data_IF_893847319606
#
_entry.id   IF_893847319606
#
_cell.length_a   1.000
_cell.length_b   1.000
_cell.length_c   1.000
_cell.angle_alpha   90.00
_cell.angle_beta   90.00
_cell.angle_gamma   90.00
#
_symmetry.space_group_name_H-M   'P 1'
#
loop_
_entity.id
_entity.type
_entity.pdbx_description
1 polymer ?
#
# COMPACT_ATOMS: atom_id res chain seq x y z
N UNK A 1 -21.41 17.29 42.55
CA UNK A 1 -20.84 17.01 40.91
C UNK A 1 -19.62 18.05 40.37
N UNK A 2 -19.16 18.55 41.47
CA UNK A 2 -17.84 19.52 40.80
C UNK A 2 -16.84 18.70 39.98
N UNK A 3 -16.38 17.45 41.05
CA UNK A 3 -15.30 16.39 40.34
C UNK A 3 -15.94 15.78 39.20
N UNK A 4 -17.39 15.51 38.88
CA UNK A 4 -18.03 14.81 37.41
C UNK A 4 -17.93 15.82 36.28
N UNK A 5 -18.13 17.04 36.41
CA UNK A 5 -17.81 18.71 35.84
C UNK A 5 -15.85 18.26 35.06
N UNK A 6 -15.10 17.96 35.92
CA UNK A 6 -14.20 18.22 36.02
C UNK A 6 -13.19 16.54 35.20
N UNK A 7 -13.66 15.38 35.27
CA UNK A 7 -13.88 14.62 34.74
C UNK A 7 -14.30 14.70 32.83
N UNK A 8 -15.37 15.29 32.91
CA UNK A 8 -15.79 15.74 31.73
C UNK A 8 -14.66 17.23 30.90
N UNK A 9 -14.03 17.66 31.28
CA UNK A 9 -13.55 18.63 30.69
C UNK A 9 -12.19 17.81 30.82
N UNK A 10 -11.75 17.05 31.13
CA UNK A 10 -10.35 15.89 31.05
C UNK A 10 -10.61 15.42 29.86
N UNK A 11 -11.66 14.36 30.06
CA UNK A 11 -12.36 13.47 28.61
C UNK A 11 -11.95 14.44 27.46
N UNK A 12 -12.55 15.62 27.12
CA UNK A 12 -13.22 16.52 25.95
C UNK A 12 -11.50 17.04 25.52
N UNK A 13 -10.31 17.08 26.42
CA UNK A 13 -9.23 17.20 26.19
C UNK A 13 -8.08 16.45 25.95
N UNK A 14 -8.48 14.91 25.67
CA UNK A 14 -7.75 14.31 25.17
C UNK A 14 -8.20 13.98 23.59
N UNK A 15 -9.62 14.35 23.79
CA UNK A 15 -10.09 14.25 21.81
C UNK A 15 -9.32 15.50 21.33
N UNK A 16 -7.80 15.28 21.44
CA UNK A 16 -6.85 16.25 20.27
C UNK A 16 -7.49 15.29 19.35
N UNK A 17 -7.62 16.37 18.08
CA UNK A 17 -7.56 15.70 16.47
C UNK A 17 -6.20 15.35 16.09
N UNK A 18 -6.05 13.94 16.20
CA UNK A 18 -5.53 13.25 15.66
C UNK A 18 -6.01 13.18 14.02
N UNK A 19 -5.47 14.24 13.62
CA UNK A 19 -5.65 14.32 12.00
C UNK A 19 -5.37 13.18 11.30
N UNK A 20 -6.41 12.53 11.35
CA UNK A 20 -6.19 11.37 10.24
C UNK A 20 -5.75 11.66 8.71
N UNK A 21 -4.21 11.36 8.59
CA UNK A 21 -4.09 11.53 7.16
C UNK A 21 -4.15 10.30 5.99
N UNK A 22 -4.04 10.19 4.78
CA UNK A 22 -4.28 9.35 4.22
C UNK A 22 -2.62 8.83 3.45
N UNK A 23 -2.54 7.69 4.25
CA UNK A 23 -1.41 7.06 3.51
C UNK A 23 -1.84 6.24 2.36
N UNK A 24 -0.98 6.61 1.14
CA UNK A 24 -1.26 5.45 -0.24
C UNK A 24 -0.58 4.72 -0.16
N UNK A 25 -0.42 3.31 -0.67
CA UNK A 25 0.50 2.31 -0.92
C UNK A 25 0.30 1.28 -2.45
N UNK A 26 0.78 1.64 -3.05
CA UNK A 26 1.10 0.11 -4.38
C UNK A 26 1.29 -1.04 -3.91
N UNK A 27 -0.29 -2.15 -4.27
CA UNK A 27 0.52 -3.32 -3.96
C UNK A 27 0.66 -4.45 -5.38
N UNK A 28 1.66 -5.02 -5.24
CA UNK A 28 1.44 -6.04 -6.53
C UNK A 28 1.43 -7.07 -6.35
N UNK A 29 0.18 -8.03 -6.72
CA UNK A 29 -0.08 -9.68 -6.58
C UNK A 29 0.85 -10.87 -7.57
N UNK A 30 0.94 -11.43 -7.13
CA UNK A 30 2.75 -12.30 -7.44
C UNK A 30 2.60 -13.51 -6.84
N UNK A 31 2.85 -14.46 -7.34
CA UNK A 31 3.30 -16.07 -7.10
C UNK A 31 2.70 -15.83 -5.63
N UNK A 32 1.49 -15.57 -5.52
CA UNK A 32 0.63 -15.63 -4.59
C UNK A 32 0.84 -15.00 -3.13
N UNK A 33 1.73 -13.47 -3.38
CA UNK A 33 2.17 -12.88 -2.44
C UNK A 33 2.06 -11.51 -2.82
N UNK A 34 1.39 -10.99 -2.10
CA UNK A 34 1.54 -9.47 -1.83
C UNK A 34 2.52 -8.40 -1.60
N UNK A 35 3.27 -7.64 -2.69
CA UNK A 35 4.26 -6.71 -2.27
C UNK A 35 4.02 -5.55 -2.13
N UNK A 36 4.10 -4.70 -0.92
CA UNK A 36 3.69 -2.90 -1.25
C UNK A 36 4.64 -1.96 -1.37
N UNK A 37 4.66 -1.22 -1.91
CA UNK A 37 5.21 -0.07 -1.95
C UNK A 37 4.48 1.22 -1.30
N UNK A 38 5.09 2.05 -0.27
CA UNK A 38 4.61 3.28 0.38
C UNK A 38 5.68 4.41 -0.19
N UNK A 39 6.21 4.26 -0.96
CA UNK A 39 7.08 5.09 -1.45
C UNK A 39 8.14 5.73 -0.86
N UNK A 40 8.91 4.71 0.57
CA UNK A 40 9.76 5.20 0.92
C UNK A 40 11.09 4.43 0.88
N UNK A 41 10.77 2.90 0.14
CA UNK A 41 11.37 2.32 -0.21
C UNK A 41 11.66 2.03 -1.83
N UNK A 42 13.25 1.68 -2.33
CA UNK A 42 13.06 1.76 -3.82
C UNK A 42 12.51 0.66 -4.50
N UNK A 43 11.94 -0.50 -4.03
CA UNK A 43 11.17 -1.54 -4.08
C UNK A 43 10.01 -1.97 -3.34
N UNK A 44 8.89 -2.54 -4.00
CA UNK A 44 7.96 -3.13 -3.48
C UNK A 44 8.47 -4.16 -2.54
N UNK A 45 8.12 -3.79 -1.13
CA UNK A 45 8.36 -5.18 0.02
C UNK A 45 7.14 -6.18 0.15
N UNK A 46 7.91 -7.44 0.18
CA UNK A 46 6.63 -8.42 0.26
C UNK A 46 6.07 -8.71 1.80
N UNK A 47 4.73 -8.35 2.42
CA UNK A 47 4.25 -8.26 3.59
C UNK A 47 4.59 -9.63 4.27
N UNK A 48 5.38 -10.30 5.30
CA UNK A 48 6.02 -11.04 6.22
C UNK A 48 4.44 -11.91 7.03
N UNK A 49 4.37 -13.16 7.20
CA UNK A 49 3.75 -14.08 8.11
C UNK A 49 4.33 -13.35 9.95
N UNK A 50 3.84 -14.23 10.87
CA UNK A 50 4.24 -14.43 11.94
C UNK A 50 5.66 -14.64 12.13
N UNK A 51 5.59 -16.28 11.30
CA UNK A 51 6.94 -17.26 10.83
C UNK A 51 7.95 -16.70 10.13
N UNK A 52 8.07 -14.94 9.87
CA UNK A 52 9.15 -14.18 9.31
C UNK A 52 8.86 -14.80 7.72
N UNK A 53 8.08 -15.68 7.01
CA UNK A 53 8.65 -15.94 6.08
C UNK A 53 7.23 -14.99 4.64
N UNK A 54 7.33 -14.99 3.70
CA UNK A 54 6.54 -14.25 2.91
C UNK A 54 4.92 -14.68 2.72
N UNK A 55 3.89 -13.86 3.01
CA UNK A 55 2.53 -14.54 3.91
C UNK A 55 1.87 -14.79 1.83
N UNK A 56 1.65 -16.30 1.99
CA UNK A 56 0.94 -16.35 0.85
C UNK A 56 -0.46 -16.84 0.88
N UNK A 57 -1.50 -16.24 -0.12
CA UNK A 57 -2.97 -16.23 -0.24
C UNK A 57 -3.03 -17.39 -1.70
N UNK A 58 -4.07 -17.66 -1.50
CA UNK A 58 -4.72 -18.64 -2.47
C UNK A 58 -5.36 -18.03 -3.31
N UNK A 59 -5.03 -16.57 -3.35
CA UNK A 59 -5.86 -15.57 -4.42
C UNK A 59 -5.65 -14.37 -4.14
N UNK A 60 -5.93 -14.02 -5.37
CA UNK A 60 -5.99 -12.41 -5.06
C UNK A 60 -6.93 -11.81 -4.50
N UNK A 61 -7.92 -11.98 -4.38
CA UNK A 61 -9.51 -11.90 -4.20
C UNK A 61 -9.01 -12.19 -2.48
N UNK A 62 -8.37 -13.04 -2.01
CA UNK A 62 -8.13 -13.44 -0.27
C UNK A 62 -7.07 -12.34 -0.09
N UNK A 63 -5.98 -12.07 -0.67
CA UNK A 63 -5.18 -10.63 -0.62
C UNK A 63 -5.94 -9.08 -0.55
N UNK A 64 -6.61 -9.43 -1.34
CA UNK A 64 -7.66 -7.90 -0.87
C UNK A 64 -8.84 -7.45 0.22
N UNK A 65 -9.03 -9.43 0.82
CA UNK A 65 -9.79 -8.97 1.82
C UNK A 65 -8.91 -9.15 3.24
N UNK A 66 -7.37 -9.24 3.12
CA UNK A 66 -6.74 -8.95 4.23
C UNK A 66 -6.44 -8.07 4.48
N UNK A 67 -6.36 -6.82 3.19
CA UNK A 67 -5.79 -5.67 3.46
C UNK A 67 -7.00 -4.89 4.09
N UNK A 68 -7.97 -5.45 3.12
CA UNK A 68 -9.29 -4.77 3.88
C UNK A 68 -9.52 -4.84 5.76
N UNK A 69 -9.39 -6.10 6.14
CA UNK A 69 -9.08 -6.40 7.32
C UNK A 69 -8.13 -5.47 8.57
N UNK A 70 -6.95 -5.37 7.40
CA UNK A 70 -6.15 -4.55 8.33
C UNK A 70 -6.40 -2.78 8.39
N UNK A 71 -7.22 -2.50 7.26
CA UNK A 71 -8.05 -1.63 7.76
C UNK A 71 -7.53 -0.49 6.27
N UNK A 72 -7.25 -1.30 5.40
CA UNK A 72 -6.89 -0.70 3.91
C UNK A 72 -7.77 -1.08 2.84
N UNK A 73 -8.18 0.56 2.30
CA UNK A 73 -9.35 0.82 1.41
C UNK A 73 -8.73 0.37 -0.31
N UNK A 74 -9.45 -0.52 -1.13
CA UNK A 74 -8.83 -0.20 -2.40
C UNK A 74 -9.59 1.23 -3.01
N UNK A 75 -8.38 1.96 -3.78
CA UNK A 75 -8.73 3.20 -4.24
C UNK A 75 -8.95 3.13 -6.02
N UNK A 76 -7.72 2.57 -5.94
CA UNK A 76 -7.70 2.24 -7.82
C UNK A 76 -7.03 1.18 -8.73
N UNK A 77 -7.27 0.82 -9.62
CA UNK A 77 -6.71 -0.54 -9.80
C UNK A 77 -5.39 0.38 -11.32
N UNK A 78 -4.30 0.08 -11.77
CA UNK A 78 -3.78 0.41 -12.32
C UNK A 78 -3.02 -0.99 -13.43
N UNK A 79 -3.18 -0.74 -14.82
CA UNK A 79 -2.56 -1.61 -15.26
C UNK A 79 -0.77 -0.93 -15.64
N UNK A 80 0.18 -1.50 -16.34
CA UNK A 80 1.28 -1.44 -17.04
C UNK A 80 1.62 -2.22 -18.08
N UNK A 81 1.42 -1.77 -18.90
CA UNK A 81 1.92 -2.89 -20.34
C UNK A 81 3.47 -2.26 -20.39
N UNK A 82 3.95 -3.45 -20.41
CA UNK A 82 5.42 -3.42 -21.38
C UNK A 82 5.58 -4.35 -22.27
N UNK A 83 6.40 -3.87 -23.18
CA UNK A 83 6.57 -4.95 -24.83
C UNK A 83 8.18 -4.54 -24.80
N UNK A 84 8.96 -6.07 -25.13
CA UNK A 84 10.22 -6.13 -25.96
C UNK A 84 9.95 -6.91 -26.82
N UNK A 85 9.65 -6.22 -28.42
CA UNK A 85 9.73 -7.10 -30.02
C UNK A 85 10.61 -6.56 -30.82
N UNK A 86 11.42 -7.30 -31.40
CA UNK A 86 11.57 -6.66 -33.35
C UNK A 86 10.56 -7.75 -33.89
N UNK A 87 10.33 -6.56 -34.75
CA UNK A 87 9.11 -7.32 -36.07
C UNK A 87 9.78 -7.35 -37.19
N UNK A 88 10.52 -8.54 -37.74
CA UNK A 88 10.83 -8.46 -39.13
C UNK A 88 9.94 -9.30 -40.07
N UNK A 89 9.43 -8.09 -41.01
CA UNK A 89 8.61 -8.21 -42.33
C UNK A 89 8.53 -9.99 -43.01
N UNK A 90 9.80 -9.92 -42.53
CA UNK A 90 10.04 -11.35 -43.50
C UNK A 90 10.59 -13.37 -42.88
N UNK A 91 10.26 -13.01 -41.72
CA UNK A 91 10.75 -14.12 -40.74
C UNK A 91 9.48 -14.32 -39.51
N UNK A 92 8.92 -13.40 -39.01
CA UNK A 92 8.09 -13.35 -38.52
C UNK A 92 8.80 -13.46 -36.64
N UNK A 93 8.57 -12.17 -35.99
CA UNK A 93 9.39 -12.04 -35.02
C UNK A 93 8.33 -12.44 -33.82
N UNK A 94 8.80 -13.23 -32.80
CA UNK A 94 8.22 -13.48 -31.37
C UNK A 94 7.78 -11.44 -30.41
N UNK A 95 6.97 -11.26 -30.40
CA UNK A 95 6.98 -10.31 -29.06
C UNK A 95 6.57 -10.50 -28.11
N UNK A 96 6.90 -10.37 -27.55
CA UNK A 96 6.27 -10.67 -25.74
C UNK A 96 5.88 -9.22 -24.96
N UNK A 97 4.43 -9.45 -24.52
CA UNK A 97 4.19 -8.69 -24.11
C UNK A 97 3.42 -9.22 -22.72
N UNK A 98 4.00 -8.05 -21.75
CA UNK A 98 3.99 -8.30 -20.48
C UNK A 98 3.14 -7.18 -19.37
N UNK A 99 2.15 -8.02 -19.10
CA UNK A 99 1.07 -6.89 -18.46
C UNK A 99 1.34 -7.09 -16.92
N UNK A 100 1.96 -5.67 -16.42
CA UNK A 100 1.57 -5.61 -14.65
C UNK A 100 0.54 -4.91 -14.05
N UNK A 101 -0.54 -5.82 -12.82
CA UNK A 101 -1.69 -4.56 -12.46
C UNK A 101 -1.07 -4.60 -11.29
N UNK A 102 -1.35 -3.18 -10.81
CA UNK A 102 -0.87 -2.79 -9.25
C UNK A 102 -2.20 -2.26 -9.39
N UNK A 103 -2.23 -2.27 -7.67
CA UNK A 103 -3.88 -2.07 -7.04
C UNK A 103 -3.68 -1.02 -6.06
N UNK A 104 -4.10 0.46 -5.90
CA UNK A 104 -3.77 1.23 -4.77
C UNK A 104 -4.65 1.05 -3.64
N UNK A 105 -4.00 0.99 -2.53
CA UNK A 105 -4.84 1.25 -1.39
C UNK A 105 -4.30 2.53 -0.20
N UNK A 106 -5.66 2.55 0.36
CA UNK A 106 -5.07 4.22 1.75
C UNK A 106 -5.85 3.46 2.58
N UNK A 107 -4.67 3.80 3.93
CA UNK A 107 -5.29 4.21 4.98
C UNK A 107 -5.23 4.91 6.12
N UNK A 108 -5.87 5.55 6.65
CA UNK A 108 -5.98 6.73 7.40
C UNK A 108 -4.85 6.60 8.48
N UNK A 109 -3.81 7.64 8.67
CA UNK A 109 -1.89 7.31 9.44
C UNK A 109 -2.34 8.50 10.46
N UNK A 110 -1.41 8.58 10.95
CA UNK A 110 -1.20 9.77 11.77
C UNK A 110 -0.10 10.71 11.10
N UNK A 111 -0.63 11.99 11.01
CA UNK A 111 0.41 12.77 10.52
C UNK A 111 1.76 12.74 11.17
N UNK A 112 2.06 12.02 11.75
CA UNK A 112 3.95 11.88 12.29
C UNK A 112 4.25 10.71 11.72
N UNK A 113 3.24 9.67 11.43
CA UNK A 113 3.66 8.64 10.37
C UNK A 113 3.56 8.93 8.64
N UNK A 114 3.28 9.65 8.73
CA UNK A 114 3.19 10.57 7.39
C UNK A 114 4.24 11.50 6.31
N UNK A 115 4.32 12.15 7.63
CA UNK A 115 5.49 12.89 7.20
C UNK A 115 6.83 11.90 7.54
N UNK A 116 7.22 10.83 8.33
CA UNK A 116 8.26 10.07 8.85
C UNK A 116 8.60 9.07 6.96
N UNK A 117 7.50 8.49 6.55
CA UNK A 117 7.06 8.09 5.05
C UNK A 117 8.20 8.93 3.84
N UNK A 118 7.28 10.28 3.81
CA UNK A 118 7.41 11.26 3.06
C UNK A 118 8.93 11.67 3.05
N UNK A 119 9.36 11.75 4.15
CA UNK A 119 10.72 12.40 4.48
C UNK A 119 11.61 11.35 3.70
N UNK A 120 11.50 10.11 3.95
CA UNK A 120 12.23 9.11 3.40
C UNK A 120 11.86 8.70 2.14
N UNK A 121 10.64 9.25 1.46
CA UNK A 121 10.34 8.96 -0.44
C UNK A 121 11.35 10.23 -0.99
N UNK A 122 12.15 11.48 -0.77
CA UNK A 122 12.56 12.27 -1.58
C UNK A 122 14.09 12.58 -1.14
N UNK A 123 14.84 12.73 -2.44
CA UNK A 123 16.16 13.29 -2.29
C UNK A 123 16.71 14.65 -2.03
N UNK A 124 16.68 15.54 -1.52
CA UNK A 124 17.09 16.77 -1.84
C UNK A 124 18.83 16.82 -2.24
N UNK A 125 18.95 17.15 -3.18
CA UNK A 125 20.35 17.30 -4.37
C UNK A 125 20.64 18.43 -3.61
#
# INVERSE_FOLDING_TARGET
>A
MKKLRFFLILLSLTCSYAQAEKLFVEMEFHENCIKLDDGSNKNHQPIKGEDGKDLKFTSLIGAINYMSLQGWELVETRSVISGQGYVSTIIGGQSSTNTKVYYIFSKDVTEEELEQIVNNSYKTK
#
